data_IF_567063335162
#
_entry.id   IF_567063335162
#
_cell.length_a   1.000
_cell.length_b   1.000
_cell.length_c   1.000
_cell.angle_alpha   90.00
_cell.angle_beta   90.00
_cell.angle_gamma   90.00
#
_symmetry.space_group_name_H-M   'P 1'
#
loop_
_entity.id
_entity.type
_entity.pdbx_description
1 polymer ?
#
# COMPACT_ATOMS: atom_id res chain seq x y z
N UNK A 1 7.90 -14.19 2.90
CA UNK A 1 6.67 -14.04 4.11
C UNK A 1 5.31 -14.29 3.05
N UNK A 2 5.13 -13.94 1.72
CA UNK A 2 4.34 -14.09 0.79
C UNK A 2 3.72 -15.74 0.88
N UNK A 3 5.17 -16.17 0.14
CA UNK A 3 5.08 -17.92 -0.20
C UNK A 3 4.94 -18.68 0.69
N UNK A 4 5.67 -18.14 2.27
CA UNK A 4 5.46 -18.97 3.27
C UNK A 4 3.71 -19.21 3.60
N UNK A 5 3.47 -17.87 3.71
CA UNK A 5 1.40 -18.17 4.22
C UNK A 5 1.27 -18.56 2.60
N UNK A 6 1.10 -18.22 1.35
CA UNK A 6 0.19 -18.99 0.07
C UNK A 6 0.86 -20.92 0.17
N UNK A 7 1.69 -20.98 0.74
CA UNK A 7 2.63 -22.27 1.04
C UNK A 7 1.94 -23.25 2.20
N UNK A 8 1.25 -22.66 3.23
CA UNK A 8 1.10 -23.13 4.66
C UNK A 8 -0.36 -22.91 5.52
N UNK A 9 -0.86 -21.76 4.64
CA UNK A 9 -2.12 -21.60 4.93
C UNK A 9 -3.09 -22.83 5.34
N UNK A 10 -3.26 -23.44 4.00
CA UNK A 10 -4.03 -24.75 4.52
C UNK A 10 -3.86 -25.49 5.01
N UNK A 11 -2.46 -26.00 5.57
CA UNK A 11 -2.41 -26.71 6.40
C UNK A 11 -3.09 -26.03 7.83
N UNK A 12 -2.43 -24.70 7.98
CA UNK A 12 -2.55 -24.25 9.18
C UNK A 12 -4.27 -24.37 9.65
N UNK A 13 -5.02 -24.01 8.76
CA UNK A 13 -6.25 -23.62 8.49
C UNK A 13 -6.85 -25.05 9.18
N UNK A 14 -6.65 -26.48 8.52
CA UNK A 14 -6.92 -27.37 8.93
C UNK A 14 -6.38 -28.22 10.20
N UNK A 15 -5.09 -27.87 10.74
CA UNK A 15 -4.81 -27.76 12.28
C UNK A 15 -5.63 -27.27 12.96
N UNK A 16 -5.64 -25.45 12.80
CA UNK A 16 -6.57 -25.28 13.74
C UNK A 16 -8.17 -25.55 14.06
N UNK A 17 -8.57 -26.12 12.57
CA UNK A 17 -9.86 -26.89 12.86
C UNK A 17 -9.89 -28.05 13.86
N UNK A 18 -9.44 -29.00 14.01
CA UNK A 18 -9.02 -30.32 14.48
C UNK A 18 -8.30 -29.91 16.18
N UNK A 19 -8.06 -29.09 16.65
CA UNK A 19 -8.10 -28.38 17.56
C UNK A 19 -9.29 -27.69 18.70
N UNK A 20 -10.56 -27.48 17.68
CA UNK A 20 -11.77 -27.55 18.02
C UNK A 20 -12.33 -26.30 17.85
N UNK A 21 -11.67 -24.80 17.57
CA UNK A 21 -12.03 -23.64 17.54
C UNK A 21 -12.15 -23.44 16.59
N UNK A 22 -11.27 -23.57 15.83
CA UNK A 22 -10.34 -22.35 14.37
C UNK A 22 -9.99 -21.90 14.87
N UNK A 23 -9.49 -20.71 13.64
CA UNK A 23 -8.72 -19.41 14.21
C UNK A 23 -10.13 -18.84 14.00
N UNK A 24 -9.96 -17.58 14.70
CA UNK A 24 -11.18 -16.62 14.53
C UNK A 24 -10.88 -15.88 13.15
N UNK A 25 -12.18 -16.01 12.64
CA UNK A 25 -12.53 -15.56 11.25
C UNK A 25 -12.13 -14.01 10.72
N UNK A 26 -12.00 -13.40 11.94
CA UNK A 26 -10.79 -11.76 11.20
C UNK A 26 -9.42 -12.51 10.42
N UNK A 27 -8.85 -13.40 11.16
CA UNK A 27 -7.43 -13.80 10.92
C UNK A 27 -7.42 -14.39 10.01
N UNK A 28 -8.44 -15.42 9.45
CA UNK A 28 -8.71 -16.34 8.41
C UNK A 28 -8.81 -15.22 6.76
N UNK A 29 -9.58 -14.24 7.52
CA UNK A 29 -10.20 -13.59 6.02
C UNK A 29 -8.80 -12.07 6.10
N UNK A 30 -7.90 -12.06 7.23
CA UNK A 30 -6.61 -11.33 6.55
C UNK A 30 -5.85 -12.23 6.16
N UNK A 31 -5.81 -13.52 6.16
CA UNK A 31 -4.79 -14.15 5.40
C UNK A 31 -5.19 -14.33 4.38
N UNK A 32 -6.31 -14.56 3.86
CA UNK A 32 -6.58 -14.41 2.22
C UNK A 32 -6.98 -13.14 1.62
N UNK A 33 -7.15 -12.18 2.51
CA UNK A 33 -7.05 -10.55 1.79
C UNK A 33 -5.18 -10.30 1.71
N UNK A 34 -4.73 -10.92 2.54
CA UNK A 34 -3.12 -10.72 2.37
C UNK A 34 -2.30 -11.24 0.46
N UNK A 35 -2.74 -12.37 0.68
CA UNK A 35 -2.95 -13.50 -0.31
C UNK A 35 -3.21 -12.56 -1.99
N UNK A 36 -4.43 -11.75 -2.01
CA UNK A 36 -5.22 -11.15 -3.19
C UNK A 36 -4.02 -9.27 -3.29
N UNK A 37 -3.42 -9.31 -1.85
CA UNK A 37 -2.93 -7.81 -1.90
C UNK A 37 -1.78 -7.70 -3.11
N UNK A 38 -2.20 -6.77 -3.80
CA UNK A 38 -0.89 -6.70 -4.97
C UNK A 38 -1.04 -7.68 -6.01
N UNK A 39 -1.96 -7.91 -6.61
CA UNK A 39 -2.18 -9.08 -7.42
C UNK A 39 -3.35 -8.74 -8.37
N UNK A 40 -2.61 -8.44 -9.62
CA UNK A 40 -3.28 -7.99 -10.77
C UNK A 40 -4.53 -9.12 -10.87
N UNK A 41 -4.83 -10.07 -11.11
CA UNK A 41 -6.14 -11.34 -11.17
C UNK A 41 -6.97 -11.17 -10.13
N UNK A 42 -6.77 -10.32 -8.81
CA UNK A 42 -7.73 -9.89 -8.14
C UNK A 42 -8.09 -8.33 -8.12
N UNK A 43 -7.68 -7.82 -9.05
CA UNK A 43 -8.31 -6.57 -9.32
C UNK A 43 -7.44 -5.65 -9.05
N UNK A 44 -6.96 -4.34 -10.33
CA UNK A 44 -6.24 -3.15 -10.71
C UNK A 44 -7.12 -1.78 -10.93
N UNK A 45 -6.91 -0.74 -10.49
CA UNK A 45 -7.10 0.51 -11.08
C UNK A 45 -5.89 0.61 -12.09
N UNK A 46 -6.37 1.13 -13.18
CA UNK A 46 -6.08 1.65 -15.07
C UNK A 46 -5.59 3.32 -14.26
N UNK A 47 -4.03 3.38 -14.22
CA UNK A 47 -3.99 5.47 -14.26
C UNK A 47 -3.60 5.23 -15.74
N UNK A 48 -4.35 6.50 -16.19
CA UNK A 48 -3.87 7.21 -17.69
C UNK A 48 -3.30 7.97 -17.24
N UNK A 49 -2.16 8.89 -17.94
CA UNK A 49 -1.58 10.41 -17.94
C UNK A 49 -1.89 10.76 -19.54
N UNK A 50 -2.94 11.73 -19.27
CA UNK A 50 -3.40 12.19 -20.16
C UNK A 50 -2.82 13.23 -21.44
N UNK A 51 -1.27 13.71 -20.62
CA UNK A 51 -0.16 14.35 -21.61
C UNK A 51 0.54 13.13 -22.67
N UNK A 52 1.19 12.20 -21.99
CA UNK A 52 2.10 11.28 -22.59
C UNK A 52 1.32 10.18 -22.98
N UNK A 53 -0.30 9.66 -22.92
CA UNK A 53 -0.80 8.93 -22.54
C UNK A 53 -0.30 7.25 -21.87
N UNK A 54 0.70 7.87 -21.62
CA UNK A 54 1.06 6.57 -20.63
C UNK A 54 0.04 5.47 -19.65
N UNK A 55 0.19 4.13 -19.73
CA UNK A 55 -0.84 3.62 -19.02
C UNK A 55 0.07 3.00 -17.70
N UNK A 56 -0.50 2.74 -16.24
CA UNK A 56 0.08 2.24 -15.45
C UNK A 56 -0.97 0.98 -15.08
N UNK A 57 -0.95 -0.08 -14.39
CA UNK A 57 -1.65 -0.92 -13.69
C UNK A 57 -1.42 -0.83 -12.22
N UNK A 58 -2.40 -0.84 -11.25
CA UNK A 58 -2.06 -0.68 -9.99
C UNK A 58 -2.94 -1.34 -9.28
N UNK A 59 -2.01 -2.54 -8.90
CA UNK A 59 -3.15 -3.75 -8.35
C UNK A 59 -3.51 -3.14 -7.10
N UNK A 60 -4.85 -3.64 -7.05
CA UNK A 60 -5.86 -3.35 -5.22
C UNK A 60 -5.09 -3.83 -4.27
N UNK A 61 -4.58 -3.19 -2.91
CA UNK A 61 -3.88 -3.41 -1.75
C UNK A 61 -5.25 -3.74 -0.55
N UNK A 62 -5.49 -4.70 -0.04
CA UNK A 62 -5.81 -4.56 0.91
C UNK A 62 -5.92 -4.07 2.14
N UNK A 63 -5.78 -3.04 2.32
CA UNK A 63 -5.93 -1.72 3.32
C UNK A 63 -5.94 -2.64 4.84
N UNK A 64 -5.50 -3.54 5.12
CA UNK A 64 -5.51 -4.20 6.41
C UNK A 64 -4.51 -3.82 7.09
N UNK A 65 -4.69 -3.94 8.43
CA UNK A 65 -4.09 -4.00 9.55
C UNK A 65 -3.22 -5.14 10.65
N UNK A 66 -3.43 -6.07 9.81
CA UNK A 66 -2.78 -7.71 10.37
C UNK A 66 -1.64 -8.09 9.70
N UNK A 67 -1.52 -8.96 8.73
CA UNK A 67 -0.66 -9.66 8.24
C UNK A 67 0.19 -9.16 7.18
N UNK A 68 -0.26 -8.01 6.58
CA UNK A 68 0.24 -7.62 4.94
C UNK A 68 1.39 -6.53 5.27
N UNK A 69 2.71 -6.92 4.99
CA UNK A 69 3.64 -6.04 5.45
C UNK A 69 4.15 -4.77 4.52
N UNK A 70 3.54 -4.81 3.49
CA UNK A 70 3.09 -3.52 2.82
C UNK A 70 2.30 -2.63 3.39
N UNK A 71 1.00 -2.82 3.29
CA UNK A 71 -0.12 -2.04 3.42
C UNK A 71 0.14 -1.88 4.95
N UNK A 72 0.62 -3.00 5.85
CA UNK A 72 1.73 -1.65 7.18
C UNK A 72 2.51 -0.71 6.87
N UNK A 73 3.39 -1.03 6.51
CA UNK A 73 4.59 -0.03 6.21
C UNK A 73 3.77 0.93 5.21
N UNK A 74 3.32 0.83 4.88
CA UNK A 74 2.43 2.43 3.99
C UNK A 74 1.65 2.43 4.92
N UNK A 75 0.56 2.35 6.01
CA UNK A 75 0.43 2.78 6.58
C UNK A 75 1.03 3.45 7.86
N UNK A 76 2.08 2.90 8.18
CA UNK A 76 3.13 3.64 9.65
C UNK A 76 3.92 4.79 8.87
N UNK A 77 4.40 5.04 7.07
CA UNK A 77 4.80 6.05 6.66
C UNK A 77 3.50 7.04 6.71
N UNK A 78 2.28 6.55 6.42
CA UNK A 78 1.15 7.60 6.20
C UNK A 78 0.62 8.05 7.47
N UNK A 79 0.96 7.25 8.81
CA UNK A 79 0.93 7.82 10.01
C UNK A 79 2.04 8.82 10.65
N UNK A 80 3.59 8.17 10.27
CA UNK A 80 4.50 9.20 10.30
C UNK A 80 4.31 11.00 9.97
N UNK A 81 4.14 10.55 8.23
CA UNK A 81 3.52 12.26 7.63
C UNK A 81 2.82 13.06 8.26
N UNK A 82 1.38 12.05 8.91
CA UNK A 82 0.34 12.99 9.64
C UNK A 82 1.11 13.54 10.52
N UNK A 83 1.50 13.14 11.65
CA UNK A 83 1.94 13.40 12.72
C UNK A 83 3.07 14.25 12.64
N UNK A 84 4.17 14.59 11.55
CA UNK A 84 4.88 14.85 11.26
C UNK A 84 4.06 16.37 10.58
N UNK A 85 3.02 16.40 10.29
CA UNK A 85 2.77 17.46 9.38
C UNK A 85 1.48 18.25 10.51
N UNK A 86 0.96 17.56 10.89
CA UNK A 86 -0.25 18.29 11.76
C UNK A 86 -0.85 17.99 12.78
N UNK A 87 0.00 16.65 13.69
CA UNK A 87 -0.19 16.85 15.20
C UNK A 87 1.14 17.25 16.04
N UNK A 88 2.14 16.82 15.44
CA UNK A 88 3.46 17.38 16.34
C UNK A 88 3.91 18.76 16.40
N UNK A 89 3.86 19.89 17.37
CA UNK A 89 4.21 21.06 17.67
C UNK A 89 5.33 20.87 16.56
N UNK A 90 5.52 22.19 16.15
CA UNK A 90 6.84 23.12 15.29
C UNK A 90 7.84 23.39 16.78
N UNK A 91 8.30 22.27 17.69
CA UNK A 91 8.99 22.58 18.84
C UNK A 91 10.08 22.30 18.75
N UNK A 92 10.96 21.82 18.10
CA UNK A 92 12.05 21.37 17.76
C UNK A 92 12.56 21.94 15.62
N UNK A 93 13.43 22.75 15.93
CA UNK A 93 13.74 23.22 14.89
C UNK A 93 14.85 21.83 14.11
N UNK A 94 14.03 21.90 13.10
CA UNK A 94 14.84 20.20 11.56
C UNK A 94 16.33 20.69 11.73
N UNK A 95 16.48 22.40 11.57
CA UNK A 95 17.85 22.53 11.12
C UNK A 95 19.44 21.90 12.36
N UNK A 96 18.78 21.55 13.57
CA UNK A 96 19.82 20.83 14.20
C UNK A 96 20.08 19.49 13.78
N UNK A 97 18.81 18.35 13.79
CA UNK A 97 18.62 17.33 12.87
C UNK A 97 19.11 17.21 11.20
N UNK A 98 19.50 18.35 10.64
CA UNK A 98 20.40 18.52 9.23
C UNK A 98 21.58 18.66 9.34
N UNK A 99 22.41 18.90 10.65
CA UNK A 99 23.41 18.66 10.63
C UNK A 99 23.88 17.46 11.29
N UNK A 100 23.03 16.31 11.65
CA UNK A 100 22.73 14.77 12.12
C UNK A 100 22.73 14.08 10.79
N UNK A 101 22.50 14.70 9.43
CA UNK A 101 21.80 13.73 8.54
C UNK A 101 23.66 13.71 7.57
N UNK A 102 24.14 12.33 8.04
CA UNK A 102 24.87 11.42 7.52
C UNK A 102 24.71 11.12 5.67
N UNK A 103 25.38 11.14 4.86
CA UNK A 103 25.91 11.58 3.59
C UNK A 103 25.36 10.46 2.92
N UNK A 104 23.82 10.51 2.05
CA UNK A 104 23.67 9.36 1.10
C UNK A 104 23.91 9.85 -0.19
N UNK A 105 25.29 10.43 -0.03
CA UNK A 105 26.11 10.86 -1.38
C UNK A 105 26.63 9.17 -2.47
N UNK A 106 26.50 8.28 -1.57
CA UNK A 106 27.02 7.18 -1.87
C UNK A 106 26.12 6.05 -2.26
N UNK A 107 24.73 6.28 -2.24
CA UNK A 107 23.63 5.04 -3.11
C UNK A 107 23.18 5.74 -4.30
N UNK A 108 24.29 5.24 -5.40
CA UNK A 108 23.74 5.40 -6.73
C UNK A 108 22.76 4.92 -6.89
N UNK A 109 21.06 5.29 -6.39
CA UNK A 109 20.22 4.66 -7.05
C UNK A 109 19.51 5.63 -8.69
N UNK A 110 19.78 4.12 -9.13
CA UNK A 110 18.93 4.56 -11.22
C UNK A 110 18.21 5.38 -10.49
N UNK A 111 17.84 6.37 -12.19
CA UNK A 111 16.92 6.92 -12.58
C UNK A 111 15.63 7.37 -12.38
N UNK A 112 15.34 8.57 -12.74
CA UNK A 112 13.61 9.06 -12.62
C UNK A 112 12.85 9.19 -13.43
N UNK A 113 11.84 7.74 -14.01
CA UNK A 113 11.12 7.54 -14.80
C UNK A 113 9.96 6.91 -14.41
N UNK A 114 9.50 7.29 -13.20
CA UNK A 114 8.21 7.40 -12.95
C UNK A 114 8.17 8.60 -11.56
N UNK A 115 7.60 9.85 -12.47
CA UNK A 115 6.97 11.10 -11.46
C UNK A 115 5.31 10.49 -11.30
N UNK A 116 4.93 9.96 -10.23
CA UNK A 116 3.69 10.58 -9.75
C UNK A 116 3.56 11.82 -9.78
N UNK A 117 2.38 12.34 -10.75
CA UNK A 117 1.93 13.68 -9.86
C UNK A 117 1.43 13.65 -8.83
N UNK A 118 1.67 14.36 -7.85
CA UNK A 118 0.89 14.91 -6.69
C UNK A 118 -0.07 14.78 -6.07
N UNK A 119 -1.20 15.30 -7.29
CA UNK A 119 -2.31 15.11 -7.60
C UNK A 119 -3.07 13.78 -7.70
N UNK A 120 -2.32 12.76 -8.33
CA UNK A 120 -2.79 11.32 -8.58
C UNK A 120 -2.47 10.67 -7.11
N UNK A 121 -1.66 10.99 -6.34
CA UNK A 121 -1.01 10.73 -5.39
C UNK A 121 -1.99 10.78 -4.35
N UNK A 122 -3.19 12.32 -4.40
CA UNK A 122 -3.85 12.15 -3.81
C UNK A 122 -5.15 11.63 -3.75
N UNK A 123 -5.10 11.74 -5.06
CA UNK A 123 -6.38 10.99 -5.74
C UNK A 123 -6.99 9.15 -5.64
N UNK A 124 -5.71 8.45 -5.58
CA UNK A 124 -5.62 7.23 -5.00
C UNK A 124 -5.53 6.83 -3.47
N UNK A 125 -5.27 7.91 -2.72
CA UNK A 125 -5.00 7.90 -1.63
C UNK A 125 -6.83 8.46 -0.69
N UNK A 126 -6.90 9.23 -1.30
CA UNK A 126 -8.71 9.54 -0.74
C UNK A 126 -9.72 9.38 -0.53
N UNK A 127 -9.88 8.74 -2.37
CA UNK A 127 -10.87 8.09 -2.46
C UNK A 127 -11.24 6.44 -2.22
N UNK A 128 -11.42 6.12 -1.27
CA UNK A 128 -12.02 4.64 -0.85
C UNK A 128 -13.20 4.69 -1.85
N UNK A 129 -14.02 6.13 -2.35
CA UNK A 129 -15.12 5.84 -2.92
C UNK A 129 -14.41 5.28 -4.71
N UNK A 130 -15.56 4.71 -5.44
CA UNK A 130 -15.67 4.21 -7.04
C UNK A 130 -14.87 5.59 -7.75
N UNK A 131 -14.29 6.07 -8.31
CA UNK A 131 -13.63 7.44 -9.29
C UNK A 131 -15.00 6.52 -10.51
N UNK A 132 -15.96 7.52 -10.56
CA UNK A 132 -17.32 6.94 -10.96
C UNK A 132 -16.63 7.39 -12.93
N UNK A 133 -16.89 6.14 -13.53
CA UNK A 133 -15.86 6.12 -15.54
C UNK A 133 -17.23 6.96 -15.96
N UNK A 134 -17.03 8.07 -16.53
CA UNK A 134 -17.66 8.53 -17.49
C UNK A 134 -18.48 7.67 -18.23
N UNK A 135 -19.08 7.24 -19.19
CA UNK A 135 -19.55 5.92 -20.38
C UNK A 135 -18.49 6.82 -21.43
N UNK A 136 -18.36 5.99 -22.74
CA UNK A 136 -17.39 6.72 -23.55
C UNK A 136 -18.41 7.21 -24.53
N UNK A 137 -18.56 8.14 -24.90
CA UNK A 137 -18.91 8.72 -25.91
C UNK A 137 -19.60 7.96 -27.00
N UNK A 138 -20.61 7.75 -27.85
CA UNK A 138 -21.00 7.20 -29.22
C UNK A 138 -20.03 7.67 -30.02
N UNK A 139 -19.37 7.32 -31.21
CA UNK A 139 -18.76 7.43 -32.17
C UNK A 139 -19.72 7.68 -33.05
#
# INVERSE_FOLDING_TARGET
>A
MYAAVRDNLATLLAEASELGRGLPQYVERDFARYLECGVLAHGFARVRCESCKDELLVAFSCKGRGVCPSCNAKRAHVTAAHLVERVLPHVINTRELAAMRWPWASVGFLGPHVRIDDEAKRLLFLLGEPVQLAPPAPQ
#
